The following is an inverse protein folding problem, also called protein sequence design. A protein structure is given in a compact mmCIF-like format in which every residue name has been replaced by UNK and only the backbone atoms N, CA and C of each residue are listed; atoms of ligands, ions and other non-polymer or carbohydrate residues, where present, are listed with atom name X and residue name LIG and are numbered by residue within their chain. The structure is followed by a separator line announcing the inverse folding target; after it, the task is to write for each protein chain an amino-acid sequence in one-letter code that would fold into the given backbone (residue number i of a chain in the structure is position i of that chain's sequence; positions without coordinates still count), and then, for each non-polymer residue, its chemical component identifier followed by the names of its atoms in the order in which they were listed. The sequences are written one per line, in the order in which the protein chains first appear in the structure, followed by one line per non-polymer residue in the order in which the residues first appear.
data_IF_764913547399
#
_entry.id   IF_764913547399
#
_cell.length_a   1.000
_cell.length_b   1.000
_cell.length_c   1.000
_cell.angle_alpha   90.00
_cell.angle_beta   90.00
_cell.angle_gamma   90.00
#
_symmetry.space_group_name_H-M   'P 1'
#
loop_
_entity.id
_entity.type
_entity.pdbx_description
1 polymer ?
#
# COMPACT_ATOMS: atom_id res chain seq x y z
N UNK A 1 12.36 -3.27 -15.38
CA UNK A 1 12.81 -3.47 -13.95
C UNK A 1 13.73 -2.45 -13.65
N UNK A 2 13.03 -2.42 -12.20
CA UNK A 2 14.00 -1.74 -11.19
C UNK A 2 15.38 -2.21 -10.86
N UNK A 3 16.19 -1.16 -11.02
CA UNK A 3 17.55 -2.04 -10.73
C UNK A 3 18.05 -2.27 -9.24
N UNK A 4 18.69 -3.41 -9.62
CA UNK A 4 19.50 -3.58 -7.79
C UNK A 4 19.86 -2.47 -7.58
N UNK A 5 20.68 -1.70 -7.64
CA UNK A 5 21.51 -0.63 -7.55
C UNK A 5 20.26 0.48 -6.71
N UNK A 6 19.30 1.01 -7.68
CA UNK A 6 18.27 1.60 -6.90
C UNK A 6 17.59 0.95 -5.73
N UNK A 7 17.83 -0.15 -5.55
CA UNK A 7 16.82 -0.77 -4.56
C UNK A 7 17.89 -0.41 -3.13
N UNK A 8 19.09 -0.68 -3.72
CA UNK A 8 20.11 -0.43 -2.52
C UNK A 8 20.17 1.17 -2.18
N UNK A 9 20.31 1.70 -2.54
CA UNK A 9 20.48 3.24 -2.50
C UNK A 9 18.92 3.58 -1.97
N UNK A 10 17.72 3.14 -1.95
CA UNK A 10 16.65 3.38 -1.59
C UNK A 10 16.70 2.90 0.07
N UNK A 11 17.37 1.79 0.57
CA UNK A 11 17.14 1.89 1.66
C UNK A 11 17.74 2.74 2.61
N UNK A 12 19.48 2.68 2.06
CA UNK A 12 19.69 4.62 3.02
C UNK A 12 18.97 5.51 2.95
N UNK A 13 18.18 5.84 1.71
CA UNK A 13 17.01 7.15 1.80
C UNK A 13 16.13 6.80 2.93
N UNK A 14 15.54 5.58 3.69
CA UNK A 14 14.67 5.64 4.65
C UNK A 14 15.13 5.92 6.22
N UNK A 15 16.48 6.43 6.15
CA UNK A 15 16.99 6.88 7.62
C UNK A 15 16.56 8.52 7.65
N UNK A 16 16.36 9.08 6.28
CA UNK A 16 16.05 10.72 6.48
C UNK A 16 15.08 10.84 6.03
N UNK A 17 14.32 12.21 6.67
CA UNK A 17 12.82 12.34 6.22
C UNK A 17 12.93 12.88 4.51
N UNK A 18 14.26 13.73 4.16
CA UNK A 18 14.27 13.86 2.75
C UNK A 18 14.58 12.61 2.19
N UNK A 19 15.30 11.43 1.96
CA UNK A 19 15.08 10.40 1.79
C UNK A 19 13.73 9.39 1.16
N UNK A 20 12.51 9.62 2.48
CA UNK A 20 11.50 9.19 2.24
C UNK A 20 11.28 9.77 1.30
N UNK A 21 10.80 11.54 1.34
CA UNK A 21 10.45 12.50 0.92
C UNK A 21 11.13 11.64 -1.07
N UNK A 22 12.24 11.49 -1.44
CA UNK A 22 12.50 11.17 -2.31
C UNK A 22 11.69 10.00 -2.92
N UNK A 23 11.77 8.72 -2.29
CA UNK A 23 11.07 7.76 -2.42
C UNK A 23 9.73 7.81 -2.70
N UNK A 24 8.66 8.26 -2.10
CA UNK A 24 7.62 8.66 -2.18
C UNK A 24 7.55 9.50 -3.83
N UNK A 25 7.96 10.19 -4.31
CA UNK A 25 8.19 10.77 -5.12
C UNK A 25 8.26 9.83 -6.26
N UNK A 26 9.40 8.98 -6.32
CA UNK A 26 9.67 8.11 -7.08
C UNK A 26 8.09 7.05 -7.64
N UNK A 27 8.55 6.50 -6.04
CA UNK A 27 7.32 5.51 -6.46
C UNK A 27 6.07 5.69 -6.27
N UNK A 28 4.97 7.19 -6.15
CA UNK A 28 3.90 7.21 -5.97
C UNK A 28 3.49 7.36 -7.79
N UNK A 29 3.98 6.90 -8.90
CA UNK A 29 3.44 6.94 -9.85
C UNK A 29 3.13 5.58 -10.10
N UNK A 30 3.56 4.29 -9.62
CA UNK A 30 3.37 3.11 -8.80
C UNK A 30 2.39 2.64 -8.67
N UNK A 31 1.72 3.80 -7.52
CA UNK A 31 0.41 2.99 -6.71
C UNK A 31 -0.12 3.18 -7.65
N UNK A 32 -1.27 2.44 -7.64
CA UNK A 32 -2.68 2.24 -7.90
C UNK A 32 -3.88 2.43 -6.98
N UNK A 33 -4.97 2.84 -7.51
CA UNK A 33 -6.18 3.22 -6.34
C UNK A 33 -7.07 2.08 -7.33
N UNK A 34 -7.25 1.10 -6.70
CA UNK A 34 -8.08 0.02 -6.99
C UNK A 34 -9.32 0.64 -7.05
N UNK A 35 -9.90 0.02 -8.24
CA UNK A 35 -11.32 0.17 -9.15
C UNK A 35 -11.93 -0.81 -7.95
N UNK A 36 -13.82 -0.85 -8.38
CA UNK A 36 -14.73 -1.57 -7.87
C UNK A 36 -14.91 -3.17 -8.61
N UNK A 37 -14.25 -3.26 -9.57
CA UNK A 37 -14.11 -4.57 -10.36
C UNK A 37 -12.80 -5.23 -10.70
N UNK A 38 -11.56 -4.24 -9.81
CA UNK A 38 -10.10 -4.95 -9.40
C UNK A 38 -9.63 -6.21 -8.24
N UNK A 39 -9.55 -7.35 -8.79
CA UNK A 39 -8.91 -7.77 -8.26
C UNK A 39 -7.77 -7.88 -7.28
N UNK A 40 -7.95 -7.63 -6.17
CA UNK A 40 -6.69 -7.33 -5.33
C UNK A 40 -6.42 -8.87 -4.18
N UNK A 41 -5.49 -9.50 -4.33
CA UNK A 41 -4.89 -10.66 -3.35
C UNK A 41 -4.44 -10.05 -1.98
N UNK A 42 -5.06 -10.23 -1.20
CA UNK A 42 -5.27 -9.79 0.26
C UNK A 42 -5.01 -11.08 1.22
N UNK A 43 -5.28 -12.08 0.62
CA UNK A 43 -5.67 -12.89 1.86
C UNK A 43 -4.50 -14.17 1.93
N UNK A 44 -4.15 -14.62 0.73
CA UNK A 44 -3.32 -15.67 0.14
C UNK A 44 -1.91 -15.16 -0.85
N UNK A 45 -1.22 -15.76 -0.54
CA UNK A 45 -0.04 -15.37 -1.14
C UNK A 45 -0.04 -15.80 -2.64
N UNK A 46 0.63 -15.49 -3.54
CA UNK A 46 0.21 -15.92 -5.35
C UNK A 46 1.14 -17.33 -5.62
N UNK A 47 2.24 -17.25 -4.39
CA UNK A 47 3.15 -18.47 -4.78
C UNK A 47 2.95 -19.89 -3.41
N UNK A 48 2.66 -19.37 -2.25
CA UNK A 48 2.32 -20.69 -1.26
C UNK A 48 0.96 -20.35 -0.84
N UNK A 49 0.66 -21.33 0.31
CA UNK A 49 -1.12 -21.16 1.29
C UNK A 49 -0.40 -20.20 1.77
N UNK A 50 0.28 -19.60 2.07
CA UNK A 50 0.45 -18.19 3.44
C UNK A 50 -0.46 -17.47 3.19
N UNK A 51 -1.24 -17.09 4.72
CA UNK A 51 -2.13 -16.31 4.50
C UNK A 51 -1.50 -15.68 5.62
N UNK A 52 -2.24 -14.06 5.99
CA UNK A 52 -1.95 -13.49 6.87
C UNK A 52 -2.43 -13.62 8.09
N UNK A 53 -1.05 -13.87 9.17
CA UNK A 53 -1.17 -13.82 10.14
C UNK A 53 -1.92 -13.15 11.32
N UNK A 54 -3.18 -12.46 11.59
CA UNK A 54 -4.16 -11.65 12.42
C UNK A 54 -3.12 -10.39 13.40
N UNK A 55 -3.20 -9.82 12.83
CA UNK A 55 -2.31 -8.90 13.58
C UNK A 55 -2.61 -7.24 13.52
N UNK A 56 -3.43 -7.23 12.56
CA UNK A 56 -3.51 -5.54 11.78
C UNK A 56 -4.87 -5.08 12.39
N UNK A 57 -4.75 -3.58 12.30
CA UNK A 57 -5.81 -3.03 12.91
C UNK A 57 -6.87 -3.27 12.48
N UNK A 58 -7.85 -3.03 12.68
CA UNK A 58 -9.34 -2.56 11.87
C UNK A 58 -9.51 -1.30 11.61
N UNK A 59 -9.10 -0.29 10.21
CA UNK A 59 -9.41 0.90 9.98
C UNK A 59 -10.82 0.05 9.55
N UNK A 60 -11.82 1.05 10.78
CA UNK A 60 -13.04 1.70 10.58
C UNK A 60 -13.35 2.46 9.78
N UNK A 61 -13.94 2.28 8.71
CA UNK A 61 -14.25 3.39 7.79
C UNK A 61 -15.50 3.71 9.03
N UNK A 62 -15.83 4.84 9.03
CA UNK A 62 -17.46 5.18 9.39
C UNK A 62 -18.22 6.10 8.64
N UNK A 63 -19.35 4.62 7.88
CA UNK A 63 -20.21 5.29 6.62
C UNK A 63 -21.10 6.30 7.73
N UNK A 64 -20.85 7.55 7.42
CA UNK A 64 -21.97 8.35 8.13
C UNK A 64 -22.79 8.64 6.92
N UNK A 65 -24.10 7.06 7.09
CA UNK A 65 -25.41 7.53 5.97
C UNK A 65 -25.97 8.83 7.19
N UNK A 66 -25.44 9.89 6.06
CA UNK A 66 -26.86 10.85 6.14
C UNK A 66 -28.16 10.62 5.02
N UNK A 67 -29.19 9.77 6.00
CA UNK A 67 -30.37 10.00 5.52
C UNK A 67 -31.12 11.17 6.05
N UNK A 68 -30.77 12.25 5.32
CA UNK A 68 -31.34 13.38 4.95
C UNK A 68 -32.87 13.45 4.53
N UNK A 69 -34.02 13.94 5.28
CA UNK A 69 -35.60 14.29 5.03
C UNK A 69 -36.05 12.86 3.93
N UNK A 70 -37.55 12.70 4.05
CA UNK A 70 -38.82 13.75 5.03
C UNK A 70 -40.11 12.29 5.52
#
# INVERSE_FOLDING_TARGET
MPNLNDLLGNLSALDSLQGKRYLLEIYQNRVQIPEPNDRIHKNECSLSFDTPVSSSPQIRFKQEHNAESE
#
